data_IF_214176950282
#
_entry.id   IF_214176950282
#
_cell.length_a   1.000
_cell.length_b   1.000
_cell.length_c   1.000
_cell.angle_alpha   90.00
_cell.angle_beta   90.00
_cell.angle_gamma   90.00
#
_symmetry.space_group_name_H-M   'P 1'
#
loop_
_entity.id
_entity.type
_entity.pdbx_description
1 polymer ?
#
# COMPACT_ATOMS: atom_id res chain seq x y z
N UNK A 1 9.03 -5.97 -3.19
CA UNK A 1 7.64 -5.67 -4.05
C UNK A 1 7.08 -4.29 -3.33
N UNK A 2 6.44 -3.56 -4.89
CA UNK A 2 5.89 -2.36 -4.38
C UNK A 2 4.61 -2.55 -3.99
N UNK A 3 4.15 -1.24 -3.60
CA UNK A 3 3.18 -0.99 -2.93
C UNK A 3 1.92 0.40 -3.91
N UNK A 4 1.49 -0.07 -4.83
CA UNK A 4 0.74 0.95 -5.89
C UNK A 4 -0.72 1.09 -5.80
N UNK A 5 -0.84 2.33 -5.86
CA UNK A 5 -2.19 3.21 -5.65
C UNK A 5 -2.70 3.28 -7.41
N UNK A 6 -3.53 2.19 -7.41
CA UNK A 6 -4.63 1.61 -8.88
C UNK A 6 -6.11 2.40 -8.65
N UNK A 7 -6.14 3.10 -7.53
CA UNK A 7 -7.70 3.65 -6.98
C UNK A 7 -8.01 4.46 -8.33
N UNK A 8 -7.81 4.84 -9.39
CA UNK A 8 -8.55 5.85 -10.42
C UNK A 8 -8.70 4.42 -11.43
N UNK A 9 -8.52 3.57 -11.58
CA UNK A 9 -8.74 2.06 -12.07
C UNK A 9 -10.06 2.34 -12.16
N UNK A 10 -11.07 2.07 -10.93
CA UNK A 10 -11.97 2.15 -10.29
C UNK A 10 -12.97 2.64 -10.70
N UNK A 11 -12.49 4.18 -11.05
CA UNK A 11 -13.21 5.12 -11.31
C UNK A 11 -13.54 5.12 -13.02
N UNK A 12 -13.34 3.93 -13.43
CA UNK A 12 -13.37 3.70 -15.20
C UNK A 12 -14.84 2.82 -15.30
N UNK A 13 -15.71 3.21 -16.83
CA UNK A 13 -16.52 2.42 -17.30
C UNK A 13 -16.06 1.15 -17.47
N UNK A 14 -15.38 0.73 -18.15
CA UNK A 14 -14.59 -0.49 -18.55
C UNK A 14 -14.09 -1.51 -18.26
N UNK A 15 -14.10 -1.35 -16.09
CA UNK A 15 -14.03 -1.80 -15.16
C UNK A 15 -15.34 -2.45 -14.34
N UNK A 16 -15.59 -3.71 -14.35
CA UNK A 16 -16.81 -4.04 -13.57
C UNK A 16 -17.37 -4.91 -12.50
N UNK A 17 -16.43 -4.50 -11.67
CA UNK A 17 -15.88 -4.54 -9.97
C UNK A 17 -16.69 -3.65 -9.35
N UNK A 18 -18.08 -3.84 -9.37
CA UNK A 18 -18.79 -3.06 -8.73
C UNK A 18 -18.75 -2.69 -6.99
N UNK A 19 -17.97 -3.75 -6.58
CA UNK A 19 -17.91 -3.75 -4.93
C UNK A 19 -16.41 -2.89 -4.69
N UNK A 20 -15.45 -2.75 -5.36
CA UNK A 20 -14.85 -1.86 -5.30
C UNK A 20 -15.07 -0.09 -6.15
N UNK A 21 -15.81 0.13 -6.71
CA UNK A 21 -16.62 0.90 -7.71
C UNK A 21 -17.14 1.83 -6.33
N UNK A 22 -17.96 0.79 -5.75
CA UNK A 22 -19.05 1.55 -4.94
C UNK A 22 -18.15 2.08 -3.73
N UNK A 23 -17.08 1.50 -3.27
CA UNK A 23 -16.38 1.64 -1.86
C UNK A 23 -15.41 2.71 -2.33
N UNK A 24 -15.00 3.37 -3.59
CA UNK A 24 -13.92 3.94 -4.03
C UNK A 24 -15.26 5.54 -4.27
N UNK A 25 -16.36 5.37 -4.60
CA UNK A 25 -17.29 6.53 -4.67
C UNK A 25 -17.77 7.02 -3.25
N UNK A 26 -17.58 6.04 -2.08
CA UNK A 26 -17.90 6.36 -0.89
C UNK A 26 -16.23 7.02 0.19
N UNK A 27 -14.96 7.33 -0.90
CA UNK A 27 -13.76 7.67 -0.99
C UNK A 27 -13.16 7.17 -0.03
N UNK A 28 -13.09 5.56 -0.46
CA UNK A 28 -12.02 4.57 0.33
C UNK A 28 -11.34 4.37 -1.14
N UNK A 29 -9.62 4.16 -1.26
CA UNK A 29 -8.55 3.89 -2.04
C UNK A 29 -8.59 2.57 -2.04
N UNK A 30 -8.38 1.95 -3.42
CA UNK A 30 -7.69 0.92 -3.46
C UNK A 30 -5.89 1.18 -3.69
N UNK A 31 -5.02 -0.02 -3.12
CA UNK A 31 -3.74 -0.62 -2.83
C UNK A 31 -3.46 -2.07 -3.67
N UNK A 32 -2.81 -2.03 -4.48
CA UNK A 32 -2.31 -3.64 -5.14
C UNK A 32 -0.85 -4.23 -5.24
N UNK A 33 -0.10 -5.08 -4.70
CA UNK A 33 0.68 -5.35 -4.54
C UNK A 33 1.23 -6.45 -5.95
N UNK A 34 2.11 -6.92 -6.27
CA UNK A 34 2.77 -7.46 -7.64
C UNK A 34 3.48 -8.63 -7.36
N UNK A 35 3.20 -9.64 -7.49
CA UNK A 35 4.22 -10.81 -7.04
C UNK A 35 4.76 -11.28 -8.66
N UNK A 36 6.07 -11.50 -8.72
CA UNK A 36 6.83 -11.84 -9.84
C UNK A 36 6.64 -12.87 -9.95
N UNK A 37 6.40 -13.82 -11.38
CA UNK A 37 6.06 -14.98 -11.66
C UNK A 37 4.99 -15.96 -10.80
N UNK A 38 4.05 -15.51 -10.30
CA UNK A 38 3.42 -16.29 -9.46
C UNK A 38 2.27 -16.99 -10.12
N UNK A 39 1.69 -16.87 -11.10
CA UNK A 39 0.79 -17.20 -11.88
C UNK A 39 0.56 -18.92 -11.82
N UNK A 40 1.36 -19.75 -11.70
CA UNK A 40 1.66 -21.20 -11.67
C UNK A 40 1.45 -21.66 -10.37
N UNK A 41 1.53 -20.70 -9.44
CA UNK A 41 0.95 -21.17 -7.71
C UNK A 41 -0.29 -22.06 -7.45
N UNK A 42 -0.52 -22.72 -6.89
CA UNK A 42 -1.84 -23.52 -6.51
C UNK A 42 -2.86 -22.67 -6.34
N UNK A 43 -4.03 -22.78 -6.50
CA UNK A 43 -5.28 -21.85 -5.70
C UNK A 43 -4.88 -21.71 -4.17
N UNK A 44 -4.79 -22.50 -3.49
CA UNK A 44 -4.63 -22.55 -2.10
C UNK A 44 -4.02 -21.67 -1.22
N UNK A 45 -2.38 -21.15 -2.24
CA UNK A 45 -1.97 -19.77 -2.12
C UNK A 45 -2.43 -18.87 -2.03
N UNK A 46 -3.04 -18.91 -3.21
CA UNK A 46 -4.06 -17.23 -2.74
C UNK A 46 -4.85 -17.14 -1.54
N UNK A 47 -5.91 -18.36 -1.72
CA UNK A 47 -7.03 -18.19 -0.95
C UNK A 47 -6.62 -18.29 0.36
N UNK A 48 -5.13 -19.13 0.90
CA UNK A 48 -4.68 -18.78 2.07
C UNK A 48 -4.21 -17.15 2.44
N UNK A 49 -3.80 -17.16 1.58
CA UNK A 49 -3.43 -14.60 1.69
C UNK A 49 -5.00 -14.04 2.01
N UNK A 50 -5.85 -14.36 1.59
CA UNK A 50 -7.26 -13.98 1.45
C UNK A 50 -7.21 -14.47 2.94
N UNK A 51 -7.23 -15.53 3.26
CA UNK A 51 -8.16 -15.53 4.30
C UNK A 51 -7.26 -14.98 5.92
N UNK A 52 -5.58 -15.07 5.79
CA UNK A 52 -4.91 -14.39 6.55
C UNK A 52 -5.20 -13.06 6.61
N UNK A 53 -5.82 -12.24 5.65
CA UNK A 53 -6.29 -11.01 5.54
C UNK A 53 -7.38 -10.17 5.71
N UNK A 54 -8.23 -11.44 6.29
CA UNK A 54 -9.42 -11.73 6.79
C UNK A 54 -8.97 -11.49 7.87
N UNK A 55 -8.11 -12.92 8.74
CA UNK A 55 -8.27 -12.98 10.24
C UNK A 55 -7.34 -11.33 10.65
N UNK A 56 -6.68 -10.98 9.90
CA UNK A 56 -5.71 -9.41 10.12
C UNK A 56 -6.84 -8.35 10.05
N UNK A 57 -8.10 -8.62 9.72
CA UNK A 57 -9.53 -7.58 9.80
C UNK A 57 -9.49 -6.92 9.00
N UNK A 58 -9.04 -7.20 7.79
CA UNK A 58 -9.55 -6.64 6.29
C UNK A 58 -10.97 -7.70 6.00
N UNK A 59 -11.45 -6.90 4.85
CA UNK A 59 -12.38 -7.21 3.80
C UNK A 59 -12.30 -8.44 3.35
N UNK A 60 -11.07 -8.44 3.02
CA UNK A 60 -10.50 -9.51 1.68
C UNK A 60 -9.16 -9.23 1.03
N UNK A 61 -8.55 -9.92 0.43
CA UNK A 61 -7.36 -9.55 -0.44
C UNK A 61 -7.96 -10.21 -1.97
N UNK A 62 -8.50 -9.46 -2.76
CA UNK A 62 -8.74 -9.85 -4.16
C UNK A 62 -8.03 -9.77 -5.07
N UNK A 63 -7.61 -11.37 -5.63
CA UNK A 63 -6.08 -11.32 -6.75
C UNK A 63 -6.51 -11.64 -8.19
N UNK A 64 -5.61 -11.79 -8.63
CA UNK A 64 -5.49 -11.94 -10.41
C UNK A 64 -3.76 -12.57 -11.15
N UNK A 65 -4.16 -13.05 -11.56
CA UNK A 65 -3.18 -13.55 -12.39
C UNK A 65 -2.97 -13.10 -13.77
N UNK A 66 -2.16 -12.72 -14.07
CA UNK A 66 -1.79 -12.08 -15.72
C UNK A 66 -1.14 -13.04 -16.73
N UNK A 67 -2.15 -13.51 -17.59
CA UNK A 67 -2.48 -14.69 -18.25
C UNK A 67 -1.99 -13.98 -19.99
N UNK A 68 -1.30 -14.96 -21.00
CA UNK A 68 -1.01 -14.56 -22.41
C UNK A 68 -2.06 -14.06 -22.77
N UNK A 69 -1.73 -12.83 -23.81
CA UNK A 69 -2.48 -11.74 -24.66
C UNK A 69 -3.39 -10.85 -23.92
N UNK A 70 -2.70 -10.86 -22.45
CA UNK A 70 -3.07 -9.70 -21.53
C UNK A 70 -4.66 -10.04 -21.12
N UNK A 71 -4.79 -11.01 -20.59
CA UNK A 71 -5.93 -11.51 -20.07
C UNK A 71 -5.70 -11.63 -18.81
N UNK A 72 -6.74 -11.24 -17.55
CA UNK A 72 -7.04 -11.92 -16.12
C UNK A 72 -7.28 -13.04 -15.64
N UNK A 73 -6.90 -13.95 -14.77
CA UNK A 73 -7.05 -14.83 -14.58
C UNK A 73 -7.59 -15.26 -13.03
N UNK A 74 -8.41 -15.58 -12.31
CA UNK A 74 -8.79 -15.69 -11.06
C UNK A 74 -10.25 -14.74 -10.26
N UNK A 75 -10.73 -14.91 -9.67
CA UNK A 75 -11.77 -14.67 -8.77
C UNK A 75 -12.54 -13.25 -9.57
N UNK A 76 -11.26 -12.03 -9.11
CA UNK A 76 -11.93 -10.81 -10.14
C UNK A 76 -11.15 -10.40 -11.21
N UNK A 77 -10.46 -11.88 -12.16
CA UNK A 77 -10.19 -11.11 -13.14
C UNK A 77 -10.91 -10.66 -14.28
N UNK A 78 -12.34 -11.47 -14.51
CA UNK A 78 -13.52 -11.54 -15.42
C UNK A 78 -13.66 -9.59 -15.43
N UNK A 79 -13.26 -8.90 -14.82
CA UNK A 79 -14.18 -7.72 -14.00
C UNK A 79 -13.03 -6.76 -14.69
N UNK A 80 -12.58 -7.19 -15.46
CA UNK A 80 -11.04 -5.91 -16.12
C UNK A 80 -10.94 -6.48 -17.64
N UNK A 81 -11.24 -5.28 -18.36
CA UNK A 81 -11.23 -4.72 -19.60
C UNK A 81 -9.79 -5.23 -20.19
N UNK A 82 -9.36 -5.45 -21.18
CA UNK A 82 -7.64 -6.03 -21.67
C UNK A 82 -7.10 -4.31 -21.45
N UNK A 83 -7.84 -3.31 -21.77
CA UNK A 83 -7.30 -2.46 -21.39
C UNK A 83 -7.41 -1.89 -20.32
N UNK A 84 -7.86 -1.99 -19.25
CA UNK A 84 -7.51 -1.43 -17.85
C UNK A 84 -6.60 -2.57 -17.18
N UNK A 85 -6.39 -3.51 -17.82
CA UNK A 85 -4.99 -4.53 -17.34
C UNK A 85 -3.50 -3.97 -17.98
N UNK A 86 -4.03 -3.48 -18.79
CA UNK A 86 -2.52 -2.82 -19.73
C UNK A 86 -2.27 -1.33 -19.09
N UNK A 87 -3.35 -0.89 -18.70
CA UNK A 87 -3.15 0.35 -17.96
C UNK A 87 -2.24 -0.46 -16.41
N UNK A 88 -3.11 -0.90 -15.56
CA UNK A 88 -2.80 -1.55 -14.86
C UNK A 88 -1.46 -2.02 -14.48
N UNK A 89 -1.03 -2.69 -15.64
CA UNK A 89 0.15 -3.39 -15.69
C UNK A 89 1.53 -1.98 -16.24
N UNK A 90 1.12 -1.27 -17.19
CA UNK A 90 2.04 0.22 -17.16
C UNK A 90 2.51 0.72 -15.41
N UNK A 91 1.50 0.92 -14.65
CA UNK A 91 1.32 1.79 -13.74
C UNK A 91 2.17 1.03 -12.57
N UNK A 92 1.96 -0.35 -12.46
CA UNK A 92 2.63 -1.32 -11.09
C UNK A 92 4.15 -2.12 -12.25
N UNK A 93 4.13 -1.96 -13.08
CA UNK A 93 5.18 -2.54 -13.73
C UNK A 93 5.18 -4.06 -13.89
N UNK A 94 4.23 -4.26 -14.01
CA UNK A 94 3.49 -5.61 -13.25
C UNK A 94 3.81 -6.54 -15.12
N UNK A 95 3.88 -7.72 -14.87
CA UNK A 95 4.38 -8.22 -16.69
C UNK A 95 3.30 -9.64 -16.71
N UNK A 96 3.25 -10.26 -18.07
CA UNK A 96 2.70 -11.68 -18.06
C UNK A 96 3.39 -12.72 -17.45
N UNK A 97 2.27 -13.70 -16.20
CA UNK A 97 3.05 -14.36 -15.47
C UNK A 97 3.35 -13.80 -13.96
N UNK A 98 2.92 -12.89 -13.67
CA UNK A 98 2.67 -12.13 -12.36
C UNK A 98 1.27 -12.20 -11.80
N UNK A 99 1.01 -11.83 -10.29
CA UNK A 99 -0.09 -11.77 -9.54
C UNK A 99 -0.37 -10.66 -9.16
N UNK A 100 -1.31 -10.02 -9.28
CA UNK A 100 -1.90 -9.06 -8.67
C UNK A 100 -2.75 -9.20 -7.31
N UNK A 101 -2.72 -8.61 -6.28
CA UNK A 101 -3.26 -8.58 -5.30
C UNK A 101 -3.72 -7.36 -4.59
N UNK A 102 -4.84 -7.00 -4.23
CA UNK A 102 -5.92 -5.79 -3.96
C UNK A 102 -6.44 -5.85 -2.94
N UNK A 103 -6.31 -4.86 -2.36
CA UNK A 103 -7.26 -4.77 -1.43
C UNK A 103 -8.01 -2.99 -1.00
N UNK A 104 -9.21 -2.88 -0.54
CA UNK A 104 -10.12 -1.58 -1.02
C UNK A 104 -10.45 -1.46 0.57
N UNK A 105 -9.83 -0.41 1.05
CA UNK A 105 -10.22 0.25 2.36
C UNK A 105 -9.79 1.86 2.92
N UNK A 106 -10.76 2.46 3.68
CA UNK A 106 -10.02 3.67 4.08
C UNK A 106 -8.67 3.62 4.40
N UNK A 107 -8.17 5.31 3.83
CA UNK A 107 -6.43 5.45 3.60
C UNK A 107 -5.32 4.55 4.89
N UNK A 108 -6.30 4.67 6.27
CA UNK A 108 -5.13 4.28 7.59
C UNK A 108 -5.51 2.66 7.51
N UNK A 109 -6.68 2.25 7.50
CA UNK A 109 -6.89 0.50 6.92
C UNK A 109 -5.82 0.19 5.91
N UNK A 110 -6.26 0.67 4.75
CA UNK A 110 -5.22 0.55 3.88
C UNK A 110 -4.22 0.02 3.75
N UNK A 111 -3.13 1.29 4.14
CA UNK A 111 -2.13 1.16 4.84
C UNK A 111 -1.42 0.32 5.50
N UNK A 112 -2.11 0.15 6.74
CA UNK A 112 -1.61 -0.71 7.80
C UNK A 112 -1.67 -2.85 7.09
N UNK A 113 -3.01 -2.69 5.97
CA UNK A 113 -3.38 -4.12 5.61
C UNK A 113 -2.08 -4.70 4.08
N UNK A 114 -2.24 -3.80 3.94
CA UNK A 114 -1.18 -3.69 2.09
C UNK A 114 0.05 -3.73 2.78
N UNK A 115 0.93 -2.81 3.54
CA UNK A 115 2.06 -3.68 4.67
C UNK A 115 2.55 -4.73 5.12
N UNK A 116 1.22 -5.30 5.63
CA UNK A 116 1.18 -6.14 6.49
C UNK A 116 1.68 -7.38 5.22
N UNK A 117 0.31 -7.15 4.23
CA UNK A 117 0.59 -8.28 3.32
C UNK A 117 1.12 -8.53 2.50
N UNK A 118 1.85 -7.52 2.40
CA UNK A 118 3.56 -7.48 1.32
C UNK A 118 4.75 -8.43 1.86
N UNK A 119 4.38 -7.78 3.36
CA UNK A 119 5.11 -8.80 4.31
C UNK A 119 5.21 -10.16 4.02
N UNK A 120 4.00 -9.97 4.90
CA UNK A 120 3.61 -12.33 4.37
C UNK A 120 3.87 -12.48 3.06
N UNK A 121 3.17 -12.15 2.20
CA UNK A 121 3.53 -12.62 0.41
C UNK A 121 4.75 -12.66 0.53
N UNK A 122 5.83 -11.69 1.32
CA UNK A 122 7.41 -12.03 0.80
C UNK A 122 7.80 -13.40 1.61
N UNK A 123 7.20 -13.31 3.00
CA UNK A 123 7.75 -14.30 3.40
C UNK A 123 7.58 -15.94 2.75
N UNK A 124 6.22 -15.86 2.22
CA UNK A 124 5.48 -17.03 1.82
C UNK A 124 5.89 -17.60 0.28
N UNK A 125 6.43 -16.53 -0.38
CA UNK A 125 7.65 -16.72 -1.17
C UNK A 125 9.22 -16.78 -1.04
N UNK A 126 9.65 -16.84 0.29
CA UNK A 126 11.06 -16.40 0.20
C UNK A 126 11.78 -15.87 -0.76
N UNK A 127 11.00 -14.53 -0.35
CA UNK A 127 11.77 -13.48 -0.87
C UNK A 127 12.68 -12.46 -0.33
N UNK A 128 12.52 -12.58 1.04
CA UNK A 128 13.29 -12.12 2.19
C UNK A 128 14.79 -12.77 2.08
N UNK A 129 15.51 -11.53 1.91
CA UNK A 129 17.17 -12.06 1.82
C UNK A 129 17.69 -11.58 3.52
N UNK A 130 18.17 -12.51 4.47
CA UNK A 130 18.57 -12.39 6.13
C UNK A 130 19.61 -11.47 5.94
N UNK A 131 20.89 -11.68 4.53
CA UNK A 131 22.27 -11.47 4.79
C UNK A 131 22.46 -10.45 3.91
N UNK A 132 20.99 -9.28 3.51
CA UNK A 132 21.28 -7.91 3.09
C UNK A 132 21.21 -7.12 3.90
N UNK A 133 21.88 -5.88 4.15
CA UNK A 133 21.06 -4.57 4.86
C UNK A 133 20.70 -3.41 3.83
N UNK A 134 19.56 -3.25 3.58
CA UNK A 134 19.03 -2.08 2.83
C UNK A 134 18.59 -1.28 4.01
N UNK A 135 19.36 0.53 3.24
CA UNK A 135 19.47 1.35 3.90
C UNK A 135 18.18 2.43 3.27
N UNK A 136 17.35 3.12 3.85
CA UNK A 136 16.46 3.93 2.68
C UNK A 136 16.62 5.41 4.21
N UNK A 137 16.21 6.33 3.43
CA UNK A 137 15.68 7.55 3.82
C UNK A 137 14.24 7.84 3.97
N UNK A 138 13.79 7.34 4.92
CA UNK A 138 12.45 8.15 5.59
C UNK A 138 12.25 9.86 5.32
N UNK A 139 11.74 10.38 4.60
CA UNK A 139 11.13 11.62 4.31
C UNK A 139 9.98 12.16 4.19
N UNK A 140 9.58 13.38 4.21
CA UNK A 140 8.38 13.80 3.73
C UNK A 140 7.50 13.64 4.94
N UNK A 141 8.00 13.40 6.30
CA UNK A 141 7.04 13.15 7.60
C UNK A 141 5.99 14.65 7.64
N UNK A 142 4.51 14.07 8.10
CA UNK A 142 3.51 15.14 8.22
C UNK A 142 4.40 15.77 9.03
N UNK A 143 4.12 17.29 9.22
CA UNK A 143 3.89 18.12 10.36
C UNK A 143 3.13 18.01 11.44
N UNK A 144 2.18 18.33 11.26
CA UNK A 144 0.96 17.83 12.06
C UNK A 144 0.04 16.35 12.16
N UNK A 145 -0.38 15.80 12.82
CA UNK A 145 -1.04 14.82 12.89
C UNK A 145 -2.53 14.91 13.93
N UNK A 146 -3.87 14.07 13.50
CA UNK A 146 -4.70 14.65 14.57
C UNK A 146 -4.60 13.36 15.63
N UNK A 147 -5.00 13.80 16.37
CA UNK A 147 -4.64 12.88 17.91
C UNK A 147 -5.83 12.32 18.15
N UNK A 148 -6.49 10.68 17.79
CA UNK A 148 -7.57 9.83 17.72
C UNK A 148 -8.23 9.71 19.01
N UNK A 149 -7.46 10.71 20.00
CA UNK A 149 -8.70 10.61 21.84
C UNK A 149 -8.79 11.65 21.92
N UNK A 150 -8.23 13.03 21.37
CA UNK A 150 -8.52 14.64 21.61
C UNK A 150 -9.38 14.96 20.97
N UNK A 151 -8.78 14.74 19.52
CA UNK A 151 -9.39 14.93 17.89
C UNK A 151 -8.81 16.33 18.08
N UNK A 152 -7.98 16.71 18.49
CA UNK A 152 -7.58 18.40 18.77
C UNK A 152 -6.00 17.79 17.12
N UNK A 153 -5.57 18.82 16.69
CA UNK A 153 -4.09 18.74 16.04
C UNK A 153 -2.81 18.95 16.34
N UNK A 154 -2.03 18.31 16.56
CA UNK A 154 -1.12 18.45 17.59
C UNK A 154 0.59 18.12 16.38
N UNK A 155 1.83 18.18 16.72
CA UNK A 155 2.47 18.46 16.38
C UNK A 155 3.03 16.70 16.07
N UNK A 156 3.42 15.81 14.90
CA UNK A 156 3.50 14.49 14.53
C UNK A 156 4.72 13.74 15.39
N UNK A 157 5.97 14.66 15.28
CA UNK A 157 7.15 14.36 15.71
C UNK A 157 7.88 15.35 16.75
N UNK A 158 8.04 16.65 16.16
CA UNK A 158 9.01 17.43 16.34
C UNK A 158 8.21 18.88 16.46
N UNK A 159 8.22 19.89 17.48
CA UNK A 159 7.60 20.78 17.16
C UNK A 159 9.07 21.90 16.66
N UNK A 160 10.21 21.32 16.86
CA UNK A 160 11.19 22.26 16.09
C UNK A 160 11.47 21.83 14.90
N UNK A 161 10.53 21.28 14.04
CA UNK A 161 11.15 20.58 12.57
C UNK A 161 10.46 21.98 11.71
N UNK A 162 11.18 22.12 10.88
CA UNK A 162 10.58 23.29 9.72
C UNK A 162 9.28 22.61 8.91
N UNK A 163 8.33 23.27 8.37
CA UNK A 163 7.43 23.18 7.36
C UNK A 163 8.42 23.34 6.24
N UNK A 164 8.06 22.33 5.15
CA UNK A 164 8.46 22.75 3.70
C UNK A 164 7.62 23.32 2.80
N UNK A 165 8.44 23.73 1.80
CA UNK A 165 8.23 24.84 1.30
C UNK A 165 8.69 26.64 1.50
N UNK A 166 7.69 27.49 0.89
CA UNK A 166 7.82 28.77 1.46
C UNK A 166 7.35 29.37 2.21
N UNK A 167 7.40 29.66 3.54
CA UNK A 167 6.84 29.98 4.87
C UNK A 167 5.62 30.95 4.24
N UNK A 168 5.91 31.90 3.42
CA UNK A 168 4.91 33.01 3.30
C UNK A 168 3.49 32.52 2.10
N UNK A 169 3.41 30.91 1.75
CA UNK A 169 2.57 30.64 1.11
C UNK A 169 1.99 29.16 2.24
N UNK A 170 2.47 29.23 2.84
CA UNK A 170 1.88 27.59 4.10
C UNK A 170 0.46 27.80 4.06
N UNK A 171 -0.28 27.11 3.96
CA UNK A 171 -1.68 26.89 4.13
C UNK A 171 -2.40 26.45 5.76
N UNK A 172 -2.04 27.61 6.58
CA UNK A 172 -2.45 27.22 7.67
C UNK A 172 -4.00 27.06 8.00
N UNK A 173 -4.82 27.52 7.45
CA UNK A 173 -6.23 26.25 7.09
C UNK A 173 -6.26 24.65 6.82
N UNK A 174 -5.22 24.16 6.46
CA UNK A 174 -4.88 22.86 6.15
C UNK A 174 -3.76 22.59 6.71
N UNK A 175 -3.50 22.41 7.83
CA UNK A 175 -2.41 21.88 8.70
C UNK A 175 -2.18 20.51 8.45
N UNK A 176 -3.07 19.58 8.52
CA UNK A 176 -2.76 18.25 7.98
C UNK A 176 -2.59 18.27 7.09
N UNK A 177 -1.98 18.64 5.90
CA UNK A 177 -1.45 18.36 4.87
C UNK A 177 0.26 18.86 4.47
N UNK A 178 0.57 20.04 5.83
CA UNK A 178 1.82 20.14 5.60
C UNK A 178 2.82 18.94 5.83
N UNK A 179 3.82 19.09 5.31
CA UNK A 179 5.25 18.40 5.46
C UNK A 179 6.43 18.62 6.37
N UNK A 180 7.09 18.29 6.78
CA UNK A 180 8.31 18.88 7.43
C UNK A 180 9.28 18.92 6.96
N UNK A 181 10.05 19.58 7.12
CA UNK A 181 11.31 18.81 6.92
C UNK A 181 12.77 18.04 7.87
N UNK A 182 12.54 16.77 8.18
CA UNK A 182 12.22 15.67 8.64
C UNK A 182 12.71 14.30 8.08
N UNK A 183 13.88 13.92 8.44
CA UNK A 183 14.13 12.51 7.26
C UNK A 183 14.86 11.67 8.76
N UNK A 184 14.66 10.61 8.17
CA UNK A 184 15.18 9.27 8.84
C UNK A 184 16.15 8.25 8.25
N UNK A 185 16.99 8.00 8.68
CA UNK A 185 17.95 6.84 7.85
C UNK A 185 17.55 5.59 8.49
N UNK A 186 16.83 4.47 8.01
CA UNK A 186 16.44 3.23 8.16
C UNK A 186 16.85 2.47 7.80
N UNK A 187 17.97 1.21 8.29
CA UNK A 187 18.22 0.30 8.22
C UNK A 187 16.84 -0.98 7.99
N UNK A 188 16.69 -1.16 6.47
CA UNK A 188 16.14 -2.58 6.52
C UNK A 188 16.67 -3.64 7.28
N UNK A 189 16.93 -4.02 7.94
CA UNK A 189 17.16 -5.68 8.14
C UNK A 189 16.01 -6.36 8.26
N UNK A 190 15.79 -7.15 7.35
CA UNK A 190 14.46 -8.32 7.07
C UNK A 190 13.81 -8.85 7.92
N UNK A 191 14.09 -8.72 8.72
CA UNK A 191 13.22 -9.40 10.40
C UNK A 191 12.68 -8.45 10.80
N UNK A 192 13.32 -7.11 11.19
CA UNK A 192 12.46 -6.13 12.29
C UNK A 192 13.12 -4.61 11.17
N UNK A 193 11.26 -3.80 11.55
CA UNK A 193 11.88 -2.71 11.33
C UNK A 193 12.21 -1.80 12.89
N UNK A 194 13.41 -1.98 12.97
CA UNK A 194 13.73 -1.18 14.37
C UNK A 194 13.16 0.10 14.14
N UNK A 195 12.43 0.54 15.14
CA UNK A 195 11.39 1.51 15.82
C UNK A 195 12.93 2.20 16.14
N UNK A 196 13.41 3.23 15.96
CA UNK A 196 14.35 4.00 16.25
C UNK A 196 14.23 3.83 18.13
N UNK A 197 14.74 3.32 18.74
CA UNK A 197 15.10 3.11 19.86
C UNK A 197 14.48 5.11 20.58
N UNK A 198 13.34 4.71 20.92
CA UNK A 198 12.87 6.26 21.85
C UNK A 198 13.84 5.98 22.77
N UNK A 199 14.91 6.92 23.33
CA UNK A 199 15.63 7.32 24.01
C UNK A 199 14.79 7.34 25.35
N UNK A 200 14.08 6.17 26.07
CA UNK A 200 13.48 7.27 27.10
C UNK A 200 14.47 7.04 28.38
N UNK A 201 15.19 8.22 28.89
CA UNK A 201 15.84 8.22 30.05
C UNK A 201 17.27 8.70 29.38
N UNK A 202 17.20 10.32 29.37
CA UNK A 202 18.06 11.17 30.33
C UNK A 202 16.92 12.46 31.06
#
# INVERSE_FOLDING_TARGET
>A
MIIEDITETFTREDVSFDIFKKLVKSGSNVRCIVTQNTKDKPRSFFDNIDRWAKDEGASGLAYFTIENGISAKGPVGKFFSKESLEKIMKKTGANVGDSIFMACSKKKDLERITSLARDKIAKDLNLIDDNVFAFCWVVDYPMFEKNDQTNKIEFSHNPFSMPQGDIKKLNFEKPLDMLAYQYDIVCLSLIHISEPTRLDHI
#
